data_IF_808544549567
#
_entry.id   IF_808544549567
#
_cell.length_a   1.000
_cell.length_b   1.000
_cell.length_c   1.000
_cell.angle_alpha   90.00
_cell.angle_beta   90.00
_cell.angle_gamma   90.00
#
_symmetry.space_group_name_H-M   'P 1'
#
loop_
_entity.id
_entity.type
_entity.pdbx_description
1 polymer ?
#
# COMPACT_ATOMS: atom_id res chain seq x y z
N UNK A 1 -8.85 44.89 -11.12
CA UNK A 1 -8.84 43.91 -10.69
C UNK A 1 -8.33 42.97 -11.43
N UNK A 2 -7.28 42.66 -11.38
CA UNK A 2 -6.41 40.79 -12.36
C UNK A 2 -6.58 39.85 -11.49
N UNK A 3 -7.08 39.04 -12.32
CA UNK A 3 -6.69 37.78 -11.71
C UNK A 3 -5.84 36.85 -11.82
N UNK A 4 -4.98 36.74 -10.96
CA UNK A 4 -3.74 36.13 -10.66
C UNK A 4 -3.84 34.50 -11.27
N UNK A 5 -3.99 33.85 -12.36
CA UNK A 5 -4.02 32.30 -12.80
C UNK A 5 -2.90 31.45 -11.80
N UNK A 6 -3.28 30.72 -10.99
CA UNK A 6 -2.24 29.78 -10.65
C UNK A 6 -1.92 28.90 -11.70
N UNK A 7 -0.87 28.68 -11.39
CA UNK A 7 0.21 28.15 -12.88
C UNK A 7 -0.12 25.87 -12.34
N UNK A 8 -1.07 25.63 -13.88
CA UNK A 8 -1.26 24.28 -14.13
C UNK A 8 -0.06 23.57 -14.32
N UNK A 9 -0.23 22.19 -13.04
CA UNK A 9 1.19 21.56 -13.36
C UNK A 9 1.36 20.97 -14.82
N UNK A 10 2.67 20.81 -14.78
CA UNK A 10 3.73 21.15 -16.38
C UNK A 10 2.89 19.81 -17.03
N UNK A 11 2.02 20.79 -18.47
CA UNK A 11 2.10 19.47 -19.69
C UNK A 11 3.40 18.32 -19.49
N UNK A 12 2.50 17.04 -19.34
CA UNK A 12 3.56 15.60 -19.78
C UNK A 12 4.26 16.42 -21.26
N UNK A 13 5.49 16.32 -21.54
CA UNK A 13 5.96 16.63 -23.06
C UNK A 13 6.06 14.99 -23.72
N UNK A 14 5.93 15.33 -25.11
CA UNK A 14 6.11 14.45 -25.33
C UNK A 14 6.91 13.39 -25.71
N UNK A 15 8.12 13.37 -25.29
CA UNK A 15 9.33 12.42 -24.83
C UNK A 15 9.15 11.80 -23.46
N UNK A 16 7.96 11.71 -22.81
CA UNK A 16 8.28 10.94 -21.61
C UNK A 16 7.75 9.42 -21.94
N UNK A 17 7.29 8.84 -22.99
CA UNK A 17 6.75 7.49 -23.43
C UNK A 17 8.09 6.72 -23.49
N UNK A 18 9.29 6.81 -23.36
CA UNK A 18 10.61 5.89 -24.01
C UNK A 18 11.09 5.50 -22.97
N UNK A 19 10.91 6.45 -21.60
CA UNK A 19 11.43 5.94 -20.37
C UNK A 19 10.80 4.81 -19.77
N UNK A 20 11.52 3.86 -19.04
CA UNK A 20 10.92 2.64 -18.17
C UNK A 20 10.68 3.15 -16.66
N UNK A 21 8.92 3.27 -16.83
CA UNK A 21 8.45 3.99 -15.42
C UNK A 21 8.91 2.97 -14.08
N UNK A 22 7.86 3.08 -13.40
CA UNK A 22 7.56 2.35 -11.70
C UNK A 22 9.00 2.42 -11.33
N UNK A 23 8.84 1.14 -10.18
CA UNK A 23 9.64 0.66 -8.80
C UNK A 23 11.01 0.66 -10.00
N UNK A 24 12.32 0.50 -9.19
CA UNK A 24 13.71 0.36 -9.65
C UNK A 24 13.73 -1.42 -9.27
N UNK A 25 14.12 -2.26 -9.85
CA UNK A 25 14.57 -3.64 -9.72
C UNK A 25 15.70 -3.23 -8.56
N UNK A 26 15.90 -5.03 -8.03
CA UNK A 26 17.13 -5.12 -7.34
C UNK A 26 18.37 -4.79 -7.89
N UNK A 27 17.93 -4.96 -9.02
CA UNK A 27 19.11 -5.30 -9.91
C UNK A 27 19.65 -3.76 -10.73
N UNK A 28 18.64 -2.86 -11.10
CA UNK A 28 18.52 -1.90 -11.20
C UNK A 28 19.44 -0.40 -10.42
N UNK A 29 18.86 -1.08 -8.60
CA UNK A 29 19.78 -0.49 -7.72
C UNK A 29 20.85 -0.88 -7.63
N UNK A 30 21.61 -2.19 -7.55
CA UNK A 30 22.52 -2.77 -6.98
C UNK A 30 23.19 -2.14 -8.17
N UNK A 31 23.30 -1.96 -9.66
CA UNK A 31 23.96 -1.37 -10.67
C UNK A 31 24.63 0.31 -10.66
N UNK A 32 23.27 1.05 -10.11
CA UNK A 32 23.17 2.22 -9.53
C UNK A 32 24.35 2.55 -8.27
N UNK A 33 24.17 1.55 -7.25
CA UNK A 33 24.72 1.79 -5.88
C UNK A 33 26.57 1.21 -6.76
N UNK A 34 26.66 0.20 -7.65
CA UNK A 34 28.07 -0.12 -7.51
C UNK A 34 28.47 1.52 -7.94
N UNK A 35 27.90 1.74 -9.37
CA UNK A 35 28.53 2.98 -9.98
C UNK A 35 29.13 4.35 -9.35
N UNK A 36 27.96 4.32 -8.63
CA UNK A 36 28.48 5.39 -7.50
C UNK A 36 29.66 5.30 -7.21
N UNK A 37 29.56 4.03 -6.00
CA UNK A 37 30.51 3.47 -5.12
C UNK A 37 32.26 3.29 -5.67
N UNK A 38 31.90 2.94 -7.05
CA UNK A 38 33.23 3.12 -7.83
C UNK A 38 34.23 4.58 -8.38
N UNK A 39 32.66 5.16 -9.31
CA UNK A 39 32.81 7.15 -9.26
C UNK A 39 33.42 7.58 -7.63
N UNK A 40 33.30 7.00 -6.43
CA UNK A 40 33.78 7.63 -5.41
C UNK A 40 34.66 7.39 -5.00
N UNK A 41 35.43 6.16 -5.36
CA UNK A 41 36.91 5.54 -5.19
C UNK A 41 37.95 6.16 -5.91
N UNK A 42 37.53 6.54 -7.04
CA UNK A 42 38.45 6.79 -8.35
C UNK A 42 38.66 8.14 -7.50
N UNK A 43 37.54 8.90 -7.82
CA UNK A 43 37.80 10.31 -8.00
C UNK A 43 37.31 11.32 -6.44
N UNK A 44 37.31 10.83 -5.05
CA UNK A 44 37.21 11.48 -3.88
C UNK A 44 38.43 10.46 -2.75
N UNK A 45 39.20 10.94 -2.48
CA UNK A 45 39.79 10.30 -1.31
C UNK A 45 39.28 11.31 0.25
N UNK A 46 37.51 10.86 0.15
CA UNK A 46 37.36 10.92 1.98
C UNK A 46 36.23 10.10 1.84
N UNK A 47 35.20 10.12 2.98
CA UNK A 47 34.24 9.33 3.22
C UNK A 47 33.41 9.23 2.45
N UNK A 48 32.67 8.47 2.01
CA UNK A 48 31.24 7.38 1.20
C UNK A 48 30.19 9.13 1.64
N UNK A 49 30.00 9.07 2.64
CA UNK A 49 28.69 10.59 2.81
C UNK A 49 29.54 11.78 2.99
N UNK A 50 30.81 12.17 2.54
CA UNK A 50 31.45 13.31 2.15
C UNK A 50 31.54 13.36 1.11
N UNK A 51 31.43 12.31 0.08
CA UNK A 51 31.38 12.06 -0.93
C UNK A 51 29.87 12.25 -2.01
N UNK A 52 29.22 11.68 -1.25
CA UNK A 52 27.83 11.96 -1.41
C UNK A 52 27.15 13.42 -1.46
N UNK A 53 27.55 13.81 -0.10
CA UNK A 53 27.18 15.47 -0.05
C UNK A 53 27.79 16.31 -1.32
N UNK A 54 28.63 16.39 -1.42
CA UNK A 54 29.59 16.71 -3.04
C UNK A 54 28.16 16.59 -3.89
N UNK A 55 28.00 15.45 -3.88
CA UNK A 55 27.64 14.63 -5.42
C UNK A 55 26.17 15.47 -5.52
N UNK A 56 25.71 15.29 -4.40
CA UNK A 56 24.29 15.69 -4.20
C UNK A 56 23.85 17.63 -4.90
N UNK A 57 24.44 17.78 -4.44
CA UNK A 57 24.75 19.43 -4.69
C UNK A 57 24.26 19.96 -6.21
N UNK A 58 22.87 20.02 -6.33
CA UNK A 58 22.53 21.07 -7.66
C UNK A 58 22.93 22.33 -7.26
N UNK A 59 23.94 22.58 -8.60
CA UNK A 59 24.39 23.55 -8.74
C UNK A 59 23.51 24.72 -9.83
N UNK A 60 23.26 25.82 -9.80
CA UNK A 60 22.14 26.68 -10.29
C UNK A 60 21.26 25.57 -11.45
N UNK A 61 21.30 25.57 -12.74
CA UNK A 61 20.68 24.83 -13.27
C UNK A 61 21.11 23.56 -14.11
N UNK A 62 22.42 23.11 -13.92
CA UNK A 62 23.61 21.78 -13.52
C UNK A 62 22.82 20.95 -13.21
N UNK A 63 22.13 19.59 -13.49
CA UNK A 63 21.59 18.25 -13.05
C UNK A 63 23.02 17.71 -12.24
N UNK A 64 22.64 17.08 -11.34
CA UNK A 64 23.87 16.86 -9.89
C UNK A 64 24.51 15.44 -10.69
N UNK A 65 25.76 15.56 -10.64
CA UNK A 65 26.80 14.54 -10.40
C UNK A 65 26.50 13.29 -10.92
N UNK A 66 25.70 12.99 -10.00
CA UNK A 66 24.99 11.27 -9.34
C UNK A 66 24.02 11.47 -10.86
N UNK A 67 23.16 12.26 -11.22
CA UNK A 67 21.74 11.95 -12.44
C UNK A 67 22.79 11.46 -13.51
N UNK A 68 24.07 11.82 -13.95
CA UNK A 68 25.23 11.80 -15.07
C UNK A 68 25.72 10.51 -14.76
N UNK A 69 26.12 10.24 -13.65
CA UNK A 69 26.90 8.43 -13.33
C UNK A 69 25.56 7.50 -13.49
N UNK A 70 24.77 7.44 -13.17
CA UNK A 70 23.23 6.48 -13.06
C UNK A 70 22.79 6.83 -14.74
N UNK A 71 22.58 7.81 -15.21
CA UNK A 71 22.31 7.80 -16.76
C UNK A 71 23.08 7.17 -17.95
N UNK A 72 24.66 7.08 -17.17
CA UNK A 72 25.26 5.71 -17.99
C UNK A 72 25.15 4.72 -17.58
N UNK A 73 24.50 4.07 -16.36
CA UNK A 73 24.34 2.42 -16.35
C UNK A 73 22.80 2.52 -16.58
N UNK A 74 21.60 3.23 -16.66
CA UNK A 74 20.64 3.23 -16.63
C UNK A 74 19.86 4.30 -17.57
N UNK A 75 20.40 3.77 -18.89
CA UNK A 75 19.83 4.97 -20.20
C UNK A 75 18.50 5.39 -20.49
N UNK A 76 17.97 4.11 -20.26
CA UNK A 76 16.30 3.84 -20.10
C UNK A 76 15.58 4.22 -18.44
N UNK A 77 15.96 4.77 -17.89
CA UNK A 77 15.33 5.32 -16.69
C UNK A 77 15.22 7.20 -17.27
N UNK A 78 14.16 7.32 -16.65
CA UNK A 78 14.43 8.87 -17.07
C UNK A 78 14.96 9.43 -15.91
N UNK A 79 16.15 10.87 -16.25
CA UNK A 79 16.71 11.72 -15.61
C UNK A 79 16.24 12.01 -13.84
N UNK A 80 15.03 12.94 -14.17
CA UNK A 80 13.77 12.91 -12.57
C UNK A 80 14.14 11.26 -11.68
N UNK A 81 13.51 10.71 -12.28
CA UNK A 81 13.20 8.85 -11.66
C UNK A 81 14.63 8.45 -10.90
N UNK A 82 15.75 8.97 -11.34
CA UNK A 82 16.60 8.48 -11.24
C UNK A 82 17.35 9.75 -9.98
N UNK A 83 16.95 10.88 -10.34
CA UNK A 83 17.35 11.80 -9.41
C UNK A 83 16.26 11.11 -7.92
N UNK A 84 15.43 11.16 -7.79
CA UNK A 84 14.44 10.80 -6.64
C UNK A 84 14.37 9.40 -6.12
N UNK A 85 15.24 8.65 -7.01
CA UNK A 85 15.67 7.27 -5.82
C UNK A 85 16.80 7.73 -5.38
N UNK A 86 17.89 7.96 -5.62
CA UNK A 86 18.55 8.81 -4.62
C UNK A 86 18.44 9.62 -3.43
N UNK A 87 17.58 10.44 -3.90
CA UNK A 87 17.11 11.17 -2.36
C UNK A 87 16.51 10.34 -1.73
N UNK A 88 16.24 9.07 -1.72
CA UNK A 88 15.19 8.26 -0.92
C UNK A 88 16.04 7.11 -0.64
N UNK A 89 17.08 6.95 -1.50
CA UNK A 89 17.59 5.36 -0.79
C UNK A 89 19.31 5.43 -0.79
N UNK A 90 19.74 6.37 -1.40
CA UNK A 90 21.41 6.63 -1.29
C UNK A 90 21.53 7.38 -0.12
N UNK A 91 20.85 8.50 0.19
CA UNK A 91 20.87 9.19 1.05
C UNK A 91 20.58 9.09 2.38
N UNK A 92 21.03 8.87 3.48
CA UNK A 92 21.21 8.74 4.83
C UNK A 92 19.95 9.62 5.65
N UNK A 93 18.77 8.58 5.86
CA UNK A 93 17.53 9.34 6.03
C UNK A 93 17.33 8.50 6.92
N UNK A 94 16.92 9.31 8.41
CA UNK A 94 15.81 8.20 9.50
C UNK A 94 14.57 7.92 8.77
N UNK A 95 14.84 6.39 9.11
CA UNK A 95 13.66 5.94 8.46
C UNK A 95 12.88 4.80 10.00
N UNK A 96 11.79 4.50 9.54
CA UNK A 96 11.00 3.23 10.49
C UNK A 96 10.25 4.43 11.23
N UNK A 97 9.70 4.07 12.50
CA UNK A 97 8.25 4.88 13.10
C UNK A 97 8.74 6.01 14.16
N UNK A 98 7.55 6.75 13.63
CA UNK A 98 7.96 8.13 14.08
C UNK A 98 7.55 8.22 15.81
N UNK A 99 8.78 9.09 16.30
CA UNK A 99 8.24 9.04 18.02
C UNK A 99 7.77 10.15 17.84
N UNK A 100 7.48 10.27 19.60
CA UNK A 100 6.25 11.28 20.34
C UNK A 100 7.29 12.67 19.81
N UNK A 101 8.61 12.58 19.89
CA UNK A 101 9.37 14.01 19.99
C UNK A 101 9.21 14.72 18.72
N UNK A 102 9.59 13.54 17.38
CA UNK A 102 10.18 14.24 16.24
C UNK A 102 8.58 14.53 15.71
N UNK A 103 7.56 14.00 16.72
CA UNK A 103 6.11 14.70 15.66
C UNK A 103 5.62 16.01 16.53
N UNK A 104 6.08 15.87 17.81
CA UNK A 104 6.23 17.42 18.73
C UNK A 104 6.80 18.35 17.48
N UNK A 105 8.14 17.86 17.58
CA UNK A 105 9.07 18.80 16.70
C UNK A 105 8.60 19.43 15.07
N UNK A 106 7.88 18.26 14.41
CA UNK A 106 6.92 18.71 13.24
C UNK A 106 6.11 19.69 13.38
N UNK A 107 5.28 19.26 14.27
CA UNK A 107 3.85 20.37 15.20
C UNK A 107 4.12 21.51 16.01
N UNK A 108 5.39 21.52 16.07
CA UNK A 108 5.73 22.97 17.01
C UNK A 108 6.41 24.08 15.48
N UNK A 109 7.31 23.13 14.83
CA UNK A 109 7.41 23.92 13.81
C UNK A 109 6.04 24.59 12.68
N UNK A 110 5.38 23.55 12.67
CA UNK A 110 3.98 23.86 11.80
C UNK A 110 3.01 25.02 12.40
N UNK A 111 3.17 25.53 13.74
CA UNK A 111 2.00 26.38 14.72
C UNK A 111 2.74 27.30 14.55
N UNK A 112 4.63 27.43 14.74
CA UNK A 112 5.28 28.62 14.62
C UNK A 112 5.05 29.23 13.31
N UNK A 113 5.16 28.49 12.28
CA UNK A 113 4.76 28.70 10.84
C UNK A 113 3.41 29.91 10.36
N UNK A 114 2.14 28.84 10.95
CA UNK A 114 1.12 28.79 10.62
C UNK A 114 0.38 30.58 10.15
N UNK A 115 1.35 31.62 11.06
CA UNK A 115 0.33 33.04 10.19
C UNK A 115 1.04 33.11 8.95
N UNK A 116 2.11 32.74 8.59
CA UNK A 116 3.01 32.99 7.63
C UNK A 116 3.23 32.34 6.57
N UNK A 117 1.73 31.44 6.40
CA UNK A 117 1.57 30.95 5.37
C UNK A 117 2.50 29.66 5.06
N UNK A 118 3.79 29.73 5.24
CA UNK A 118 4.94 28.86 4.41
C UNK A 118 5.43 27.86 5.22
N UNK A 119 5.34 26.90 5.23
CA UNK A 119 5.84 25.67 5.68
C UNK A 119 6.92 25.27 5.36
N UNK A 120 8.30 25.75 6.30
CA UNK A 120 9.76 25.88 6.70
C UNK A 120 9.84 24.65 6.56
N UNK A 121 9.19 23.24 5.75
CA UNK A 121 9.42 22.12 5.54
C UNK A 121 10.96 21.50 6.11
N UNK A 122 11.72 22.45 5.01
CA UNK A 122 13.42 22.08 5.12
C UNK A 122 13.97 22.43 6.02
N UNK A 123 13.97 23.16 7.68
CA UNK A 123 14.19 23.01 8.73
C UNK A 123 13.99 21.95 9.59
N UNK A 124 12.62 21.86 9.60
CA UNK A 124 12.36 20.06 10.12
C UNK A 124 13.06 18.64 9.65
N UNK A 125 13.12 18.97 8.06
CA UNK A 125 14.04 17.74 7.30
C UNK A 125 15.20 17.98 8.30
N UNK A 126 16.26 18.99 8.09
CA UNK A 126 17.27 18.83 8.82
C UNK A 126 17.39 18.28 10.23
N UNK A 127 16.50 19.04 11.32
CA UNK A 127 16.86 18.52 12.47
C UNK A 127 15.99 17.36 12.91
N UNK A 128 15.04 16.80 12.08
CA UNK A 128 14.32 15.26 12.28
C UNK A 128 15.36 14.31 12.08
N UNK A 129 16.21 14.81 10.58
CA UNK A 129 17.27 14.08 9.74
C UNK A 129 16.48 12.84 8.88
N UNK A 130 14.86 12.97 8.93
CA UNK A 130 14.10 12.70 8.09
C UNK A 130 13.93 13.47 6.37
N UNK A 131 13.81 12.27 5.74
CA UNK A 131 13.74 13.07 4.20
C UNK A 131 12.35 13.60 4.15
N UNK A 132 12.67 15.33 2.92
CA UNK A 132 10.98 15.94 2.81
C UNK A 132 10.24 15.20 2.66
N UNK A 133 9.95 13.91 2.33
CA UNK A 133 8.61 13.08 1.21
C UNK A 133 8.44 12.78 2.46
N UNK A 134 9.24 12.32 3.88
CA UNK A 134 8.34 11.57 5.04
C UNK A 134 7.98 12.77 5.98
N UNK A 135 8.84 13.94 5.97
CA UNK A 135 7.79 15.06 6.59
C UNK A 135 6.50 15.21 5.87
N UNK A 136 6.45 15.58 4.88
CA UNK A 136 5.26 16.01 4.13
C UNK A 136 4.35 14.59 4.25
N UNK A 137 4.59 13.23 3.73
CA UNK A 137 3.43 12.08 4.24
C UNK A 137 2.99 12.16 5.64
N UNK A 138 3.59 12.57 6.74
CA UNK A 138 3.62 12.47 8.02
C UNK A 138 2.74 13.55 8.30
N UNK A 139 2.87 14.61 7.86
CA UNK A 139 1.89 15.84 7.84
C UNK A 139 1.15 15.93 7.20
N UNK A 140 0.49 15.34 6.38
CA UNK A 140 -0.59 14.51 5.34
C UNK A 140 -1.25 13.50 6.09
N UNK A 141 -0.87 12.99 6.97
CA UNK A 141 -1.80 11.93 8.21
C UNK A 141 -2.36 12.70 9.11
N UNK A 142 -1.64 13.30 9.46
CA UNK A 142 -1.92 14.22 10.88
C UNK A 142 -3.02 15.18 10.92
N UNK A 143 -2.78 16.30 9.11
CA UNK A 143 -3.36 17.34 9.37
C UNK A 143 -4.91 17.63 9.58
N UNK A 144 -5.67 16.54 8.98
CA UNK A 144 -7.06 16.70 9.54
C UNK A 144 -7.28 16.74 10.89
N UNK A 145 -6.41 16.31 12.20
CA UNK A 145 -6.66 16.43 13.45
C UNK A 145 -5.77 17.23 14.13
N UNK A 146 -5.17 18.12 13.28
CA UNK A 146 -3.98 19.23 14.00
C UNK A 146 -4.49 20.13 14.91
N UNK A 147 -5.79 20.69 15.18
CA UNK A 147 -6.54 21.68 15.65
C UNK A 147 -6.85 20.93 17.14
N UNK A 148 -6.70 19.74 17.37
CA UNK A 148 -6.77 18.62 18.32
C UNK A 148 -5.13 18.88 19.60
N UNK A 149 -4.07 19.52 18.76
CA UNK A 149 -3.10 19.09 19.05
C UNK A 149 -2.71 21.08 19.53
N UNK A 150 -3.18 21.85 19.00
CA UNK A 150 -2.74 22.91 19.24
C UNK A 150 -2.76 23.84 20.37
N UNK A 151 -3.78 23.32 21.46
CA UNK A 151 -4.06 23.33 22.62
C UNK A 151 -2.50 22.97 23.24
N UNK A 152 -2.14 21.62 23.30
CA UNK A 152 -1.47 21.25 23.80
C UNK A 152 0.54 21.44 23.36
N UNK A 153 0.51 21.59 22.41
CA UNK A 153 2.03 22.45 21.62
C UNK A 153 1.75 23.93 22.19
N UNK A 154 0.85 25.06 22.13
CA UNK A 154 1.23 26.07 22.20
C UNK A 154 0.92 26.63 23.72
N UNK A 155 0.53 25.78 24.77
CA UNK A 155 0.72 25.67 26.27
C UNK A 155 2.00 25.73 26.83
N UNK A 156 1.43 27.38 27.31
CA UNK A 156 3.12 27.69 27.92
C UNK A 156 2.68 26.83 29.31
N UNK A 157 2.10 26.27 30.34
CA UNK A 157 2.08 25.87 31.50
C UNK A 157 2.78 24.65 31.31
N UNK A 158 2.66 23.83 30.24
CA UNK A 158 3.53 22.43 30.03
C UNK A 158 4.56 22.24 29.93
N UNK A 159 5.84 21.24 30.60
CA UNK A 159 6.82 21.03 30.12
C UNK A 159 7.40 20.42 29.04
N UNK A 160 7.82 20.60 27.71
CA UNK A 160 8.31 20.12 26.41
C UNK A 160 7.85 18.37 26.75
N UNK A 161 8.11 17.85 28.09
CA UNK A 161 8.16 16.41 28.38
C UNK A 161 6.86 16.25 28.45
N UNK A 162 5.94 17.11 29.04
CA UNK A 162 4.57 16.81 29.25
C UNK A 162 3.82 17.19 27.92
N UNK A 163 4.35 17.88 27.02
CA UNK A 163 4.00 17.84 25.54
C UNK A 163 4.28 16.89 24.84
N UNK A 164 5.05 16.36 24.74
CA UNK A 164 5.73 15.24 24.03
C UNK A 164 4.74 14.12 24.50
N UNK A 165 4.55 14.10 25.83
CA UNK A 165 3.89 12.62 26.53
C UNK A 165 2.55 12.85 26.11
N UNK A 166 1.87 13.85 26.07
CA UNK A 166 0.15 14.16 25.92
C UNK A 166 0.43 13.95 24.37
N UNK A 167 1.34 14.23 23.46
CA UNK A 167 1.05 14.18 21.81
C UNK A 167 0.95 12.47 21.63
N UNK A 168 1.64 11.77 22.48
CA UNK A 168 2.17 10.40 22.13
C UNK A 168 0.57 9.59 22.78
N UNK A 169 -0.78 10.24 23.67
CA UNK A 169 -1.27 9.40 24.42
C UNK A 169 -2.64 9.90 23.11
N UNK A 170 -2.70 10.91 22.76
CA UNK A 170 -3.81 11.45 21.72
C UNK A 170 -3.60 10.72 20.19
N UNK A 171 -1.88 10.14 20.25
CA UNK A 171 -1.67 9.57 19.24
C UNK A 171 -1.87 7.83 19.14
N UNK A 172 -1.43 7.59 20.39
CA UNK A 172 -2.03 6.29 20.71
C UNK A 172 -3.39 6.15 20.63
N UNK A 173 -4.52 6.70 20.99
CA UNK A 173 -5.52 6.62 21.19
C UNK A 173 -6.05 6.42 19.37
N UNK A 174 -5.50 7.17 18.84
CA UNK A 174 -6.15 6.52 17.54
C UNK A 174 -5.45 5.58 16.92
N UNK A 175 -3.78 4.95 17.14
CA UNK A 175 -3.88 3.76 16.66
C UNK A 175 -4.36 2.43 16.94
N UNK A 176 -4.61 2.58 18.25
CA UNK A 176 -5.77 1.47 19.32
C UNK A 176 -7.02 1.95 18.49
N UNK A 177 -7.65 1.28 18.26
CA UNK A 177 -9.08 1.21 18.19
C UNK A 177 -9.55 0.26 19.81
N UNK A 178 -10.02 1.64 20.52
CA UNK A 178 -10.54 1.37 21.49
C UNK A 178 -10.97 0.65 22.01
N UNK A 179 -10.89 -0.52 22.56
CA UNK A 179 -11.04 -1.47 23.74
C UNK A 179 -10.91 -0.80 25.21
N UNK A 180 -11.63 0.43 25.66
CA UNK A 180 -12.05 0.35 26.83
C UNK A 180 -13.03 1.69 27.20
N UNK A 181 -13.98 1.75 27.45
CA UNK A 181 -15.09 2.71 27.91
C UNK A 181 -14.45 4.18 28.15
N UNK A 182 -14.53 5.33 27.24
CA UNK A 182 -14.82 6.42 26.96
C UNK A 182 -15.74 6.77 25.77
N UNK A 183 -16.76 7.18 26.23
CA UNK A 183 -17.94 7.57 25.56
C UNK A 183 -17.24 9.25 24.99
N UNK A 184 -17.74 9.31 23.73
CA UNK A 184 -17.69 10.32 22.63
C UNK A 184 -16.41 11.22 21.51
N UNK A 185 -15.30 10.49 21.83
CA UNK A 185 -14.76 11.08 20.46
C UNK A 185 -14.14 10.14 19.90
N UNK A 186 -13.90 8.91 19.53
CA UNK A 186 -13.68 7.80 18.36
C UNK A 186 -14.54 8.12 17.31
N UNK A 187 -15.18 8.80 16.21
CA UNK A 187 -15.57 9.16 15.42
C UNK A 187 -16.21 8.00 15.08
N UNK A 188 -17.65 7.43 15.32
CA UNK A 188 -18.20 6.07 15.13
C UNK A 188 -18.47 5.97 14.04
N UNK A 189 -17.83 4.85 13.31
CA UNK A 189 -18.24 4.23 11.96
C UNK A 189 -20.01 4.14 11.59
N UNK A 190 -20.81 4.52 12.18
CA UNK A 190 -21.93 4.09 12.25
C UNK A 190 -22.74 4.11 10.97
N UNK A 191 -23.60 2.99 10.92
CA UNK A 191 -24.62 2.51 9.52
C UNK A 191 -24.95 3.74 8.55
N UNK A 192 -25.28 5.19 9.14
CA UNK A 192 -25.46 6.47 8.68
C UNK A 192 -24.68 6.68 7.85
N UNK A 193 -22.89 6.84 8.38
CA UNK A 193 -21.88 6.92 7.43
C UNK A 193 -21.48 6.35 7.12
N UNK A 194 -21.99 4.97 6.87
CA UNK A 194 -21.22 3.73 5.72
C UNK A 194 -22.56 4.32 4.65
N UNK A 195 -23.60 4.46 4.95
CA UNK A 195 -24.73 4.93 3.66
C UNK A 195 -24.06 6.18 2.83
N UNK A 196 -24.12 7.08 3.74
CA UNK A 196 -23.45 8.58 3.04
C UNK A 196 -22.26 8.19 2.66
N UNK A 197 -21.10 7.62 2.95
CA UNK A 197 -20.07 7.65 2.03
C UNK A 197 -20.11 6.73 0.75
N UNK A 198 -21.38 5.44 0.92
CA UNK A 198 -21.29 4.89 -0.31
C UNK A 198 -21.99 5.81 -1.41
N UNK A 199 -23.30 6.93 -1.18
CA UNK A 199 -24.31 7.66 -1.73
C UNK A 199 -23.43 8.48 -2.38
N UNK A 200 -22.25 8.63 -1.91
CA UNK A 200 -21.27 10.11 -2.37
C UNK A 200 -19.98 9.23 -3.29
N UNK A 201 -19.48 8.54 -3.37
CA UNK A 201 -18.88 7.36 -4.12
C UNK A 201 -19.72 7.03 -5.36
N UNK A 202 -21.09 6.68 -5.36
CA UNK A 202 -21.79 6.35 -6.23
C UNK A 202 -22.46 7.56 -7.24
N UNK A 203 -22.00 8.77 -6.76
CA UNK A 203 -23.02 9.55 -7.42
C UNK A 203 -21.39 10.42 -8.05
N UNK A 204 -20.44 10.23 -7.48
CA UNK A 204 -19.24 10.72 -8.58
C UNK A 204 -18.96 9.68 -9.17
N UNK A 205 -19.16 8.27 -9.16
CA UNK A 205 -18.95 7.28 -10.41
C UNK A 205 -19.88 7.34 -11.30
N UNK A 206 -21.43 7.81 -11.14
CA UNK A 206 -22.20 8.04 -11.91
C UNK A 206 -22.16 9.42 -12.82
N UNK A 207 -21.56 10.11 -12.66
CA UNK A 207 -21.06 11.21 -13.20
C UNK A 207 -20.15 11.45 -14.24
N UNK A 208 -18.83 10.58 -13.88
CA UNK A 208 -17.74 9.93 -14.73
C UNK A 208 -17.86 8.86 -15.31
N UNK A 209 -18.40 8.67 -16.28
CA UNK A 209 -17.99 7.05 -16.63
C UNK A 209 -16.76 6.66 -17.18
N UNK A 210 -15.58 6.84 -17.10
CA UNK A 210 -13.78 7.19 -17.42
C UNK A 210 -13.50 6.54 -15.40
N UNK A 211 -14.01 6.73 -14.74
CA UNK A 211 -14.14 6.31 -13.38
C UNK A 211 -13.76 4.45 -13.33
N UNK A 212 -12.94 4.05 -12.68
CA UNK A 212 -12.88 2.71 -11.87
C UNK A 212 -12.93 2.89 -10.34
N UNK A 213 -13.30 1.81 -10.11
CA UNK A 213 -12.90 1.67 -8.18
C UNK A 213 -11.81 2.24 -7.75
N UNK A 214 -11.24 2.16 -8.30
CA UNK A 214 -9.47 1.98 -8.16
C UNK A 214 -8.95 3.68 -7.98
N UNK A 215 -9.89 4.26 -8.88
CA UNK A 215 -9.24 5.51 -9.85
C UNK A 215 -10.50 6.59 -8.96
N UNK A 216 -11.41 6.22 -8.03
CA UNK A 216 -12.18 7.34 -7.28
C UNK A 216 -11.48 8.40 -6.76
N UNK A 217 -11.65 9.97 -6.81
CA UNK A 217 -11.06 11.22 -6.80
C UNK A 217 -11.27 11.21 -4.94
N UNK A 218 -10.92 10.32 -4.28
CA UNK A 218 -10.79 10.17 -2.60
C UNK A 218 -10.94 11.66 -2.24
N UNK A 219 -9.96 12.59 -2.85
CA UNK A 219 -10.08 14.04 -2.10
C UNK A 219 -10.99 14.81 -1.88
N UNK A 220 -12.16 14.73 -3.79
CA UNK A 220 -13.00 15.09 -3.24
C UNK A 220 -14.43 14.43 -2.92
N UNK A 221 -14.15 13.33 -2.58
CA UNK A 221 -15.03 12.91 -1.28
C UNK A 221 -14.29 12.55 0.01
N UNK A 222 -12.75 12.84 0.38
CA UNK A 222 -13.18 13.39 1.89
C UNK A 222 -13.40 15.22 1.75
N UNK A 223 -13.75 15.77 1.34
CA UNK A 223 -14.42 17.39 1.36
C UNK A 223 -15.84 16.81 1.97
N UNK A 224 -16.18 16.00 2.24
CA UNK A 224 -17.58 15.60 2.62
C UNK A 224 -17.04 14.71 3.40
N UNK A 225 -16.18 14.49 4.51
CA UNK A 225 -15.89 13.47 5.70
C UNK A 225 -14.54 14.30 6.16
N UNK A 226 -14.49 16.03 6.85
CA UNK A 226 -12.89 16.27 6.88
C UNK A 226 -12.18 15.81 7.93
N UNK A 227 -13.07 15.45 8.85
CA UNK A 227 -12.35 14.41 10.23
C UNK A 227 -11.92 12.84 9.85
N UNK A 228 -11.80 12.64 8.68
CA UNK A 228 -11.77 11.22 7.93
C UNK A 228 -10.32 11.71 7.43
N UNK A 229 -9.07 11.16 7.21
CA UNK A 229 -7.83 10.91 5.97
C UNK A 229 -8.68 9.90 5.00
N UNK A 230 -7.97 10.69 3.50
CA UNK A 230 -8.50 9.94 2.14
C UNK A 230 -7.91 8.37 2.18
N UNK A 231 -7.10 8.13 2.72
CA UNK A 231 -6.42 6.45 3.07
C UNK A 231 -7.33 5.68 4.02
N UNK A 232 -8.11 6.21 4.98
CA UNK A 232 -9.24 5.28 6.03
C UNK A 232 -10.58 5.13 5.14
N UNK A 233 -10.68 6.74 4.16
CA UNK A 233 -12.22 6.31 3.83
C UNK A 233 -12.06 5.42 2.96
N UNK A 234 -10.99 5.29 1.96
CA UNK A 234 -10.77 4.14 1.16
C UNK A 234 -10.50 2.62 1.53
N UNK A 235 -9.85 2.54 2.75
CA UNK A 235 -9.85 1.43 3.12
C UNK A 235 -11.07 0.69 3.71
N UNK A 236 -12.03 1.67 4.33
CA UNK A 236 -13.15 1.57 5.01
C UNK A 236 -13.95 1.06 3.55
N UNK A 237 -14.20 1.84 2.74
CA UNK A 237 -15.33 1.84 1.43
C UNK A 237 -14.80 0.41 1.03
N UNK A 238 -13.56 -0.08 0.46
CA UNK A 238 -12.97 -0.95 -0.58
C UNK A 238 -13.10 -2.71 0.22
N UNK A 239 -12.74 -2.59 1.95
CA UNK A 239 -12.71 -3.88 2.79
C UNK A 239 -13.39 -3.88 3.34
N UNK A 240 -14.91 -2.67 3.56
CA UNK A 240 -15.89 -2.76 4.32
C UNK A 240 -17.37 -2.66 3.57
N UNK A 241 -17.35 -1.70 3.04
CA UNK A 241 -18.87 -0.84 2.71
C UNK A 241 -19.27 -1.86 1.32
N UNK A 242 -18.38 -1.93 0.54
CA UNK A 242 -18.88 -2.37 -1.16
C UNK A 242 -18.82 -3.96 -1.03
N UNK A 243 -17.66 -4.69 -0.38
CA UNK A 243 -18.35 -6.22 -0.02
C UNK A 243 -19.54 -6.37 0.79
N UNK A 244 -20.19 -5.19 1.32
CA UNK A 244 -21.25 -5.09 2.00
C UNK A 244 -22.83 -5.11 1.06
N UNK A 245 -22.34 -4.33 0.23
CA UNK A 245 -23.06 -4.02 -0.75
C UNK A 245 -23.72 -4.91 -1.65
N UNK A 246 -22.47 -5.76 -2.07
CA UNK A 246 -22.27 -6.80 -2.70
C UNK A 246 -23.13 -8.27 -2.28
N UNK A 247 -22.67 -8.55 -0.92
CA UNK A 247 -23.20 -9.35 -0.51
C UNK A 247 -24.61 -9.80 -0.21
N UNK A 248 -25.34 -7.79 -0.07
CA UNK A 248 -26.71 -7.78 0.36
C UNK A 248 -27.11 -7.71 -1.28
N UNK A 249 -26.89 -7.35 -2.39
CA UNK A 249 -27.86 -7.32 -3.83
C UNK A 249 -27.62 -8.64 -4.50
N UNK A 250 -26.21 -8.67 -4.57
CA UNK A 250 -26.03 -10.35 -5.42
C UNK A 250 -25.68 -11.30 -4.67
N UNK A 251 -26.63 -12.35 -4.53
CA UNK A 251 -26.97 -13.15 -4.09
C UNK A 251 -26.03 -14.39 -4.37
N UNK A 252 -25.22 -15.49 -3.42
CA UNK A 252 -23.98 -15.94 -3.78
C UNK A 252 -22.74 -15.37 -3.78
N UNK A 253 -22.57 -14.12 -3.75
CA UNK A 253 -21.65 -13.08 -3.18
C UNK A 253 -20.86 -13.48 -2.07
N UNK A 254 -19.63 -13.79 -1.72
CA UNK A 254 -19.31 -14.03 -0.45
C UNK A 254 -17.43 -13.97 -1.04
N UNK A 255 -16.50 -13.81 0.48
CA UNK A 255 -15.56 -13.87 0.66
C UNK A 255 -14.97 -15.46 -0.39
N UNK A 256 -15.48 -16.41 -0.25
CA UNK A 256 -15.48 -18.12 -0.73
C UNK A 256 -15.41 -18.19 -2.11
N UNK A 257 -16.41 -16.86 -2.59
CA UNK A 257 -16.79 -17.15 -3.90
C UNK A 257 -15.57 -16.38 -4.73
N UNK A 258 -15.22 -14.89 -4.29
CA UNK A 258 -14.17 -14.27 -4.42
C UNK A 258 -12.94 -14.89 -4.15
N UNK A 259 -12.64 -15.81 -3.67
CA UNK A 259 -11.53 -16.90 -3.83
C UNK A 259 -11.84 -17.89 -4.62
N UNK A 260 -12.71 -18.48 -4.86
CA UNK A 260 -12.75 -19.81 -5.96
C UNK A 260 -12.23 -18.73 -7.12
N UNK A 261 -13.06 -17.98 -7.51
CA UNK A 261 -12.71 -16.96 -9.42
C UNK A 261 -11.08 -17.03 -9.23
N UNK A 262 -10.45 -16.57 -8.11
CA UNK A 262 -9.33 -16.58 -8.29
C UNK A 262 -7.80 -17.75 -8.27
N UNK A 263 -8.44 -18.61 -7.42
CA UNK A 263 -7.75 -19.73 -7.58
C UNK A 263 -7.62 -20.08 -8.90
N UNK A 264 -9.14 -20.00 -9.55
CA UNK A 264 -9.46 -20.91 -11.08
C UNK A 264 -8.22 -20.42 -11.85
N UNK A 265 -8.60 -19.17 -11.70
CA UNK A 265 -7.04 -18.08 -12.28
C UNK A 265 -5.81 -18.42 -12.16
N UNK A 266 -5.44 -18.56 -10.87
CA UNK A 266 -3.88 -18.86 -10.88
C UNK A 266 -3.47 -19.66 -11.39
N UNK A 267 -4.50 -21.37 -11.14
CA UNK A 267 -4.54 -22.63 -11.62
C UNK A 267 -4.02 -22.60 -13.53
N UNK A 268 -4.75 -21.71 -13.71
CA UNK A 268 -4.59 -21.52 -15.01
C UNK A 268 -3.22 -20.52 -15.68
N UNK A 269 -2.58 -20.14 -14.83
CA UNK A 269 -1.82 -19.35 -14.91
C UNK A 269 -0.23 -20.13 -14.43
N UNK A 270 -0.88 -20.96 -13.40
CA UNK A 270 0.90 -21.64 -13.19
C UNK A 270 0.90 -22.65 -14.33
N UNK A 271 -0.37 -23.08 -14.93
CA UNK A 271 0.03 -23.90 -16.18
C UNK A 271 0.65 -23.49 -17.64
N UNK A 272 0.93 -21.94 -17.60
CA UNK A 272 1.64 -21.57 -18.55
C UNK A 272 2.85 -21.68 -18.52
N UNK A 273 3.96 -21.35 -19.93
CA UNK A 273 5.51 -22.17 -19.74
C UNK A 273 6.39 -21.08 -18.75
N UNK A 274 5.64 -19.51 -19.31
CA UNK A 274 6.21 -18.56 -18.40
C UNK A 274 5.70 -18.30 -16.77
N UNK A 275 5.43 -19.53 -16.36
CA UNK A 275 4.60 -19.28 -14.56
C UNK A 275 6.29 -19.26 -13.88
N UNK A 276 7.55 -19.57 -14.54
CA UNK A 276 8.46 -20.10 -13.39
C UNK A 276 9.18 -18.45 -12.48
N UNK A 277 8.20 -17.37 -13.11
CA UNK A 277 8.33 -16.38 -12.47
C UNK A 277 7.91 -16.02 -11.86
N UNK A 278 6.48 -16.71 -11.26
CA UNK A 278 5.60 -16.34 -10.35
C UNK A 278 6.33 -16.79 -8.66
N UNK A 279 6.53 -15.66 -8.37
CA UNK A 279 7.53 -15.86 -7.03
C UNK A 279 6.45 -15.35 -5.44
N UNK A 280 5.51 -14.53 -5.93
CA UNK A 280 5.08 -14.07 -5.18
C UNK A 280 3.13 -13.83 -5.46
N UNK A 281 2.31 -13.73 -4.75
CA UNK A 281 1.50 -13.46 -5.01
C UNK A 281 0.76 -12.10 -4.92
N UNK A 282 1.66 -11.03 -5.16
CA UNK A 282 1.88 -10.00 -5.33
C UNK A 282 1.92 -9.35 -7.03
N UNK A 283 2.67 -10.61 -7.55
CA UNK A 283 2.83 -10.75 -8.94
C UNK A 283 1.75 -11.05 -9.77
N UNK A 284 0.69 -11.63 -9.29
CA UNK A 284 -0.64 -11.73 -9.96
C UNK A 284 -1.82 -10.63 -10.09
N UNK A 285 -1.70 -10.41 -11.56
CA UNK A 285 -2.62 -9.14 -11.78
C UNK A 285 -4.06 -9.77 -12.13
N UNK A 286 -4.39 -9.77 -10.34
CA UNK A 286 -6.16 -9.83 -10.07
C UNK A 286 -7.07 -8.29 -10.44
N UNK A 287 -6.20 -7.38 -10.43
CA UNK A 287 -6.44 -5.96 -10.75
C UNK A 287 -7.33 -6.05 -11.86
N UNK A 288 -6.12 -6.27 -13.48
CA UNK A 288 -7.03 -6.69 -14.55
C UNK A 288 -7.60 -7.22 -14.80
N UNK A 289 -7.56 -8.25 -13.99
CA UNK A 289 -8.42 -9.88 -14.12
C UNK A 289 -10.00 -9.74 -13.84
N UNK A 290 -10.33 -8.86 -12.70
CA UNK A 290 -11.60 -8.77 -11.82
C UNK A 290 -11.75 -6.97 -11.41
N UNK A 291 -11.58 -6.49 -12.40
CA UNK A 291 -11.49 -4.65 -12.34
C UNK A 291 -12.86 -4.63 -11.43
N UNK A 292 -14.08 -5.15 -11.05
CA UNK A 292 -15.44 -4.83 -10.71
C UNK A 292 -14.93 -5.26 -8.89
N UNK A 293 -14.17 -6.13 -9.03
CA UNK A 293 -13.72 -6.46 -6.83
C UNK A 293 -12.56 -5.63 -6.60
N UNK A 294 -12.78 -4.86 -5.83
CA UNK A 294 -11.47 -3.94 -4.81
C UNK A 294 -10.53 -5.05 -4.87
N UNK A 295 -9.43 -4.42 -5.28
CA UNK A 295 -7.56 -5.40 -5.45
C UNK A 295 -7.73 -5.82 -3.93
N UNK A 296 -7.76 -4.73 -3.39
CA UNK A 296 -7.11 -5.10 -1.35
C UNK A 296 -8.21 -6.31 -0.79
N UNK A 297 -9.71 -6.30 -1.11
CA UNK A 297 -10.31 -6.89 -0.67
C UNK A 297 -10.09 -8.41 -1.66
N UNK A 298 -10.08 -8.49 -2.70
CA UNK A 298 -9.50 -9.59 -3.45
C UNK A 298 -8.52 -10.62 -2.51
N UNK A 299 -7.12 -9.65 -2.63
CA UNK A 299 -5.99 -9.87 -1.98
C UNK A 299 -6.17 -10.65 -0.22
N UNK A 300 -7.07 -9.61 0.36
CA UNK A 300 -7.54 -10.20 2.10
C UNK A 300 -8.50 -11.40 1.81
N UNK A 301 -9.27 -11.90 0.42
CA UNK A 301 -9.84 -13.51 0.58
C UNK A 301 -9.31 -14.49 -0.08
N UNK A 302 -8.41 -14.12 -0.50
CA UNK A 302 -6.83 -14.85 -1.04
C UNK A 302 -6.64 -15.55 0.08
N UNK A 303 -5.61 -14.22 0.93
CA UNK A 303 -4.81 -15.12 2.12
C UNK A 303 -5.55 -15.22 2.82
N UNK A 304 -6.34 -15.08 3.14
CA UNK A 304 -7.17 -15.56 4.37
C UNK A 304 -8.07 -17.03 3.88
N UNK A 305 -7.65 -17.11 2.56
CA UNK A 305 -7.93 -18.79 2.34
C UNK A 305 -7.10 -19.59 2.32
N UNK A 306 -5.83 -19.02 1.46
CA UNK A 306 -4.30 -19.97 1.81
C UNK A 306 -3.98 -20.09 2.93
N UNK A 307 -4.25 -19.36 4.00
CA UNK A 307 -3.84 -19.43 5.50
C UNK A 307 -4.63 -21.02 5.54
N UNK A 308 -6.09 -20.79 5.43
CA UNK A 308 -7.07 -22.01 5.87
C UNK A 308 -6.66 -23.17 5.63
N UNK A 309 -5.96 -23.30 4.57
CA UNK A 309 -5.69 -24.19 3.49
C UNK A 309 -4.49 -24.70 3.89
N UNK A 310 -3.57 -24.36 3.87
CA UNK A 310 -2.66 -24.67 4.36
C UNK A 310 -2.43 -25.14 5.45
N UNK A 311 -3.08 -24.75 6.85
CA UNK A 311 -3.47 -25.34 8.22
C UNK A 311 -4.21 -26.80 7.43
N UNK A 312 -5.35 -27.07 6.31
CA UNK A 312 -6.51 -28.22 6.25
C UNK A 312 -5.29 -29.18 5.87
N UNK A 313 -4.47 -28.60 4.68
CA UNK A 313 -3.23 -29.57 3.97
C UNK A 313 -2.48 -29.83 4.92
N UNK A 314 -1.84 -29.63 5.98
CA UNK A 314 -1.36 -30.04 6.87
C UNK A 314 -1.69 -31.33 7.68
N UNK A 315 -2.99 -31.26 8.39
CA UNK A 315 -3.77 -32.12 8.51
C UNK A 315 -4.27 -33.05 8.02
N UNK A 316 -4.68 -33.32 6.35
CA UNK A 316 -4.85 -34.26 5.74
C UNK A 316 -3.55 -35.11 5.97
N UNK A 317 -2.27 -34.28 5.65
CA UNK A 317 -1.24 -35.22 5.28
C UNK A 317 -1.02 -35.69 6.37
N UNK A 318 -0.81 -35.52 7.77
CA UNK A 318 -0.44 -36.18 9.49
C UNK A 318 -1.68 -36.87 9.59
N UNK A 319 -2.66 -36.89 9.26
CA UNK A 319 -3.82 -38.03 9.15
C UNK A 319 -3.92 -38.82 8.29
N UNK A 320 -2.90 -38.98 6.82
CA UNK A 320 -2.41 -40.15 5.80
C UNK A 320 -1.35 -40.57 6.56
N UNK A 321 -0.58 -39.93 7.24
CA UNK A 321 0.81 -40.32 7.60
C UNK A 321 0.71 -41.65 8.61
N UNK A 322 -0.46 -41.53 9.25
CA UNK A 322 -1.23 -42.00 10.76
C UNK A 322 -2.13 -43.40 9.95
N UNK A 323 -2.39 -43.55 8.78
CA UNK A 323 -2.72 -44.47 8.02
C UNK A 323 -2.03 -45.59 6.99
N UNK A 324 -0.65 -44.69 6.65
CA UNK A 324 -0.13 -45.09 5.92
C UNK A 324 1.21 -45.25 6.16
N UNK A 325 1.68 -46.70 7.28
CA UNK A 325 2.90 -46.68 7.73
C UNK A 325 3.69 -47.50 7.19
N UNK A 326 3.62 -47.90 5.77
CA UNK A 326 4.41 -48.82 4.73
C UNK A 326 4.08 -48.74 3.36
N UNK A 327 4.47 -47.15 3.09
CA UNK A 327 4.77 -47.12 1.61
C UNK A 327 5.15 -45.59 1.67
N UNK A 328 6.69 -45.55 1.60
CA UNK A 328 7.74 -44.51 1.87
C UNK A 328 8.02 -43.45 0.56
N UNK A 329 7.65 -43.16 -0.25
CA UNK A 329 8.39 -42.82 -1.31
C UNK A 329 7.88 -41.25 -1.69
N UNK A 330 6.10 -40.99 -1.98
CA UNK A 330 5.27 -39.88 -2.09
C UNK A 330 5.13 -39.53 -0.74
N UNK A 331 4.95 -40.20 0.02
CA UNK A 331 4.20 -38.90 1.32
C UNK A 331 5.89 -38.38 2.16
N UNK A 332 6.96 -38.76 1.92
CA UNK A 332 8.47 -37.72 2.60
C UNK A 332 8.57 -36.27 1.72
N UNK A 333 8.41 -36.75 0.72
CA UNK A 333 8.40 -35.25 -0.37
C UNK A 333 7.01 -34.59 -0.18
N UNK A 334 5.68 -34.78 -0.06
CA UNK A 334 4.70 -33.64 0.82
C UNK A 334 5.17 -33.24 1.88
N UNK A 335 5.68 -34.02 3.14
CA UNK A 335 6.11 -33.37 4.37
C UNK A 335 7.39 -32.42 4.41
N UNK A 336 8.31 -32.59 3.57
CA UNK A 336 9.14 -31.67 3.33
C UNK A 336 8.68 -30.52 3.06
N UNK A 337 7.87 -30.31 1.65
CA UNK A 337 7.09 -29.50 1.46
C UNK A 337 6.42 -28.50 2.59
N UNK A 338 6.01 -29.32 3.08
CA UNK A 338 4.96 -28.96 4.71
C UNK A 338 6.02 -27.85 5.88
N UNK A 339 6.96 -28.33 5.79
CA UNK A 339 8.04 -27.97 6.49
C UNK A 339 8.38 -26.14 6.22
N UNK A 340 8.34 -26.25 4.95
CA UNK A 340 8.79 -24.73 4.04
C UNK A 340 7.62 -23.49 4.19
N UNK A 341 5.97 -24.05 4.23
CA UNK A 341 5.28 -23.31 4.09
C UNK A 341 4.85 -22.43 5.76
N UNK A 342 4.87 -21.53 5.92
CA UNK A 342 5.32 -20.72 7.00
C UNK A 342 3.58 -20.91 7.49
N UNK A 343 3.11 -20.74 9.11
CA UNK A 343 1.82 -21.16 9.59
C UNK A 343 1.04 -19.57 9.09
N UNK A 344 2.15 -18.55 9.10
CA UNK A 344 1.26 -17.54 9.67
C UNK A 344 1.32 -16.32 8.75
N UNK A 345 1.89 -16.99 7.67
CA UNK A 345 2.58 -16.11 6.41
C UNK A 345 2.60 -16.78 5.12
N UNK A 346 1.26 -16.87 3.93
CA UNK A 346 1.46 -17.10 2.60
C UNK A 346 1.98 -15.68 1.19
N UNK A 347 3.08 -15.05 1.97
CA UNK A 347 3.49 -14.05 1.44
C UNK A 347 4.83 -14.17 1.19
N UNK A 348 5.73 -15.50 1.84
CA UNK A 348 6.80 -15.46 1.30
C UNK A 348 7.19 -16.58 1.12
N UNK A 349 8.21 -16.89 -0.18
CA UNK A 349 8.94 -17.78 -0.61
C UNK A 349 7.73 -19.04 -0.39
N UNK A 350 7.20 -19.03 -1.25
CA UNK A 350 6.67 -21.32 -1.71
C UNK A 350 7.85 -21.32 -2.83
N UNK A 351 8.43 -22.79 -2.97
CA UNK A 351 8.92 -23.34 -4.25
C UNK A 351 7.63 -23.30 -5.00
N UNK A 352 8.08 -22.76 -6.33
CA UNK A 352 6.90 -22.99 -7.73
C UNK A 352 6.12 -24.16 -7.63
N UNK A 353 6.79 -25.62 -6.72
CA UNK A 353 5.80 -26.71 -6.57
C UNK A 353 4.88 -26.41 -5.12
N UNK A 354 5.64 -26.18 -4.68
CA UNK A 354 4.85 -25.73 -2.86
C UNK A 354 3.18 -25.02 -3.55
N UNK A 355 3.91 -24.00 -4.25
CA UNK A 355 2.83 -23.21 -4.49
C UNK A 355 1.85 -23.42 -5.24
N UNK A 356 1.87 -24.44 -6.68
CA UNK A 356 1.54 -25.53 -7.21
C UNK A 356 0.56 -26.28 -6.64
N UNK A 357 0.88 -27.43 -5.80
CA UNK A 357 0.05 -27.99 -4.66
C UNK A 357 -0.52 -27.10 -4.12
N UNK A 358 -0.22 -25.66 -3.44
CA UNK A 358 -1.07 -25.54 -2.53
C UNK A 358 -2.31 -24.62 -3.09
N UNK A 359 -1.81 -24.83 -4.54
CA UNK A 359 -3.00 -23.77 -5.08
C UNK A 359 -4.25 -25.19 -5.57
N UNK A 360 -3.28 -26.29 -5.82
CA UNK A 360 -4.04 -27.41 -6.40
C UNK A 360 -5.42 -27.90 -5.39
N UNK A 361 -4.77 -28.20 -4.53
CA UNK A 361 -5.46 -28.53 -2.99
C UNK A 361 -6.60 -27.47 -3.04
N UNK A 362 -6.58 -26.31 -3.02
CA UNK A 362 -7.52 -25.24 -2.77
C UNK A 362 -8.32 -25.28 -3.61
N UNK A 363 -7.73 -25.50 -5.38
CA UNK A 363 -8.86 -25.77 -6.05
C UNK A 363 -9.66 -26.63 -5.67
N UNK A 364 -9.39 -27.79 -5.17
CA UNK A 364 -10.15 -29.37 -5.29
C UNK A 364 -11.24 -28.56 -3.64
N UNK A 365 -10.25 -28.66 -2.52
CA UNK A 365 -10.94 -28.04 -1.62
C UNK A 365 -12.14 -26.99 -1.54
N UNK A 366 -12.00 -25.88 -2.54
CA UNK A 366 -13.56 -25.01 -2.66
C UNK A 366 -14.13 -25.46 -3.68
N UNK A 367 -14.31 -26.64 -4.84
CA UNK A 367 -14.85 -27.25 -5.41
C UNK A 367 -14.69 -26.44 -6.25
N UNK A 368 -14.17 -25.92 -7.10
CA UNK A 368 -14.02 -24.85 -8.31
C UNK A 368 -14.92 -24.58 -9.49
N UNK A 369 -14.63 -26.09 -9.71
CA UNK A 369 -15.25 -26.65 -10.81
C UNK A 369 -16.92 -26.73 -11.03
N UNK A 370 -17.22 -26.97 -9.74
CA UNK A 370 -18.35 -26.74 -9.63
C UNK A 370 -19.56 -26.02 -9.45
N UNK A 371 -18.87 -24.65 -8.51
CA UNK A 371 -19.22 -23.52 -8.61
C UNK A 371 -19.05 -23.08 -10.10
N UNK A 372 -18.09 -23.29 -11.05
CA UNK A 372 -17.45 -22.40 -11.92
C UNK A 372 -18.25 -21.32 -12.54
N UNK A 373 -19.41 -21.72 -13.47
CA UNK A 373 -20.46 -21.17 -13.61
C UNK A 373 -21.85 -19.91 -13.06
N UNK A 374 -21.65 -20.76 -11.79
CA UNK A 374 -22.37 -19.43 -10.60
C UNK A 374 -21.35 -18.52 -10.56
N UNK A 375 -20.49 -18.30 -9.86
CA UNK A 375 -19.61 -17.77 -10.07
C UNK A 375 -18.90 -16.33 -11.06
N UNK A 376 -19.09 -16.95 -12.08
CA UNK A 376 -18.85 -16.39 -13.40
C UNK A 376 -20.33 -15.19 -13.26
N UNK A 377 -21.08 -15.85 -13.37
CA UNK A 377 -22.71 -14.85 -13.50
C UNK A 377 -22.69 -14.04 -12.23
N UNK A 378 -22.53 -14.26 -10.99
CA UNK A 378 -22.05 -13.03 -10.10
C UNK A 378 -21.31 -12.34 -10.66
N UNK A 379 -20.16 -12.39 -10.91
CA UNK A 379 -19.14 -11.91 -11.42
C UNK A 379 -19.57 -10.86 -12.77
N UNK A 380 -20.73 -11.31 -14.01
CA UNK A 380 -20.91 -10.51 -14.61
C UNK A 380 -22.27 -9.60 -14.18
N UNK A 381 -23.18 -10.47 -13.68
CA UNK A 381 -23.97 -8.98 -12.94
C UNK A 381 -23.31 -7.79 -11.96
N UNK A 382 -22.34 -8.25 -11.27
CA UNK A 382 -20.94 -7.04 -10.64
C UNK A 382 -20.54 -6.42 -11.40
N UNK A 383 -19.94 -6.44 -12.80
CA UNK A 383 -19.58 -5.63 -13.70
C UNK A 383 -20.65 -4.71 -14.49
N UNK A 384 -21.86 -5.23 -14.63
CA UNK A 384 -22.90 -4.82 -15.64
C UNK A 384 -23.04 -3.73 -14.40
N UNK A 385 -23.11 -3.43 -13.11
CA UNK A 385 -23.75 -2.60 -12.08
C UNK A 385 -22.82 -2.92 -10.94
N UNK A 386 -21.62 -2.16 -10.82
CA UNK A 386 -20.91 -1.46 -10.30
C UNK A 386 -20.79 -1.15 -8.64
N UNK A 387 -21.79 -0.66 -8.62
CA UNK A 387 -22.31 0.38 -7.69
C UNK A 387 -23.83 0.41 -7.47
N UNK A 388 -24.39 -0.75 -7.10
CA UNK A 388 -26.02 -1.58 -7.46
C UNK A 388 -27.00 0.18 -6.08
N UNK A 389 -27.99 0.03 -6.54
CA UNK A 389 -28.12 0.88 -5.48
C UNK A 389 -28.97 -0.37 -4.33
N UNK A 390 -28.25 0.43 -3.19
CA UNK A 390 -28.47 -0.41 -1.93
C UNK A 390 -28.47 0.29 -0.86
N UNK A 391 -29.59 0.17 0.13
CA UNK A 391 -29.63 0.57 1.65
C UNK A 391 -28.94 -0.20 2.53
N UNK A 392 -28.16 0.41 3.41
CA UNK A 392 -27.06 -0.46 4.04
C UNK A 392 -27.93 -0.37 5.44
N UNK A 393 -28.56 -1.67 5.59
CA UNK A 393 -29.10 -2.02 7.32
C UNK A 393 -27.73 -1.88 8.63
#
# INVERSE_FOLDING_TARGET
>A
MSERNSPTSPRSTKFDNDFKSGKFTKEESDKIKKAIDDFISENYRCSREAALKRLIKKRGNIPSPLIYIAQEVLPHRHPRSVYNFFRRHILYNKTGRWTNEELFALLKTYFLNEESGINCWKSVTKQLKRSPEQIHDKFREIKHYIDKFKSVVQSSELSEADKISKIGKMTRRQAKGSSKNTNNDTVEVTPAFQQKLYDIVRDIMSKDKNLSLENVPWAKVQKKFPDYSITRLRIHFNMTILPKVYTTVYEGFSPTMVSRICFRWMRKLLKRPNSINLKFLSEVDFKNKFPQVPLMYTRYCIRRTLLRMARKFRHHILDQQKLTQNEENDLDLDLEILAKIPSDSVEGIFSKKEFNLLVKFTYTDLEVKRWKKHDKDILKKIKNDILPVCKLC
#
